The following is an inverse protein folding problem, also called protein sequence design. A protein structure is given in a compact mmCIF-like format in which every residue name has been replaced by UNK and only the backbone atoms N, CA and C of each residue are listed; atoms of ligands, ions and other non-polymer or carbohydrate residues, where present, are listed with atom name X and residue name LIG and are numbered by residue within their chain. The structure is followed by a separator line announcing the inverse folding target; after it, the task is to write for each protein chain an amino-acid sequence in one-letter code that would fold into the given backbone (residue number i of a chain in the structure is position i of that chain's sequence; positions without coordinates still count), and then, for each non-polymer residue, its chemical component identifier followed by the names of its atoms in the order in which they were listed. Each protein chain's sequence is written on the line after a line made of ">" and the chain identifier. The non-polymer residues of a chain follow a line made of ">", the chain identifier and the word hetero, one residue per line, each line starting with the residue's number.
data_IF_683891785758
#
_entry.id   IF_683891785758
#
_cell.length_a   1.000
_cell.length_b   1.000
_cell.length_c   1.000
_cell.angle_alpha   90.00
_cell.angle_beta   90.00
_cell.angle_gamma   90.00
#
_symmetry.space_group_name_H-M   'P 1'
#
loop_
_entity.id
_entity.type
_entity.pdbx_description
1 polymer ?
#
# COMPACT_ATOMS: atom_id res chain seq x y z
N UNK A 1 9.59 84.07 0.22
CA UNK A 1 9.64 85.29 -0.84
C UNK A 1 7.70 84.76 -1.57
N UNK A 2 7.27 85.58 -0.14
CA UNK A 2 6.55 87.34 -0.36
C UNK A 2 5.12 86.77 -1.57
N UNK A 3 3.73 86.88 -0.69
CA UNK A 3 3.23 87.90 -0.50
C UNK A 3 2.14 88.14 -2.07
N UNK A 4 0.96 88.10 -1.88
CA UNK A 4 -0.17 88.58 -0.72
C UNK A 4 -1.91 88.29 -1.29
N UNK A 5 -2.34 88.80 -0.34
CA UNK A 5 -3.66 88.72 -0.30
C UNK A 5 -4.87 89.77 -0.91
N UNK A 6 -5.37 89.74 -0.92
CA UNK A 6 -6.65 90.69 -1.21
C UNK A 6 -8.01 90.50 -1.24
N UNK A 7 -8.59 90.32 -0.27
CA UNK A 7 -10.22 90.48 -0.34
C UNK A 7 -10.98 90.83 -1.36
N UNK A 8 -12.42 90.95 -1.74
CA UNK A 8 -13.20 91.59 -1.83
C UNK A 8 -14.72 91.24 -2.21
N UNK A 9 -15.89 91.74 -1.39
CA UNK A 9 -16.75 91.52 -0.89
C UNK A 9 -17.90 91.40 -2.41
N UNK A 10 -19.15 90.28 -2.43
CA UNK A 10 -19.85 90.99 -3.18
C UNK A 10 -20.94 90.05 -2.88
N UNK A 11 -22.24 90.29 -2.52
CA UNK A 11 -23.95 90.84 -2.29
C UNK A 11 -24.57 88.99 -2.70
N UNK A 12 -25.55 88.64 -2.09
CA UNK A 12 -26.35 87.09 -1.74
C UNK A 12 -27.66 87.04 -3.40
N UNK A 13 -27.15 86.05 -3.94
CA UNK A 13 -28.30 85.60 -5.15
C UNK A 13 -28.86 84.58 -4.18
N UNK A 14 -30.09 84.91 -4.08
CA UNK A 14 -31.03 83.66 -3.77
C UNK A 14 -31.94 83.18 -4.73
N UNK A 15 -31.35 81.80 -4.81
CA UNK A 15 -32.01 80.82 -5.61
C UNK A 15 -32.96 80.05 -4.71
N UNK A 16 -34.09 80.59 -5.19
CA UNK A 16 -35.47 79.76 -4.99
C UNK A 16 -35.51 78.57 -5.54
N UNK A 17 -35.18 77.75 -4.27
CA UNK A 17 -35.43 76.33 -4.34
C UNK A 17 -37.21 75.88 -4.75
N UNK A 18 -37.21 75.45 -5.96
CA UNK A 18 -38.54 74.92 -6.36
C UNK A 18 -38.45 73.51 -6.68
N UNK A 19 -38.68 72.82 -5.23
CA UNK A 19 -38.69 71.03 -4.81
C UNK A 19 -40.30 70.77 -5.93
N UNK A 20 -40.16 69.94 -7.15
CA UNK A 20 -40.76 69.79 -7.54
C UNK A 20 -40.76 67.94 -7.66
N UNK A 21 -41.18 67.29 -6.33
CA UNK A 21 -40.97 66.12 -6.31
C UNK A 21 -42.22 65.20 -7.07
N UNK A 22 -41.31 64.85 -8.15
CA UNK A 22 -41.91 63.89 -9.06
C UNK A 22 -42.12 62.52 -8.21
N UNK A 23 -43.21 62.19 -7.81
CA UNK A 23 -43.42 61.15 -7.50
C UNK A 23 -43.01 60.36 -8.35
N UNK A 24 -42.28 59.29 -8.74
CA UNK A 24 -42.12 58.02 -9.61
C UNK A 24 -42.28 56.80 -8.80
N UNK A 25 -43.73 57.18 -8.61
CA UNK A 25 -44.25 55.36 -8.29
C UNK A 25 -43.34 54.86 -9.38
N UNK A 26 -42.61 54.23 -8.80
CA UNK A 26 -42.62 52.43 -9.23
C UNK A 26 -43.53 51.85 -9.27
N UNK A 27 -44.47 51.25 -9.81
CA UNK A 27 -45.86 50.62 -10.00
C UNK A 27 -44.42 48.97 -10.21
N UNK A 28 -44.05 48.93 -9.20
CA UNK A 28 -43.51 47.69 -9.29
C UNK A 28 -44.63 46.31 -9.77
N UNK A 29 -44.64 45.55 -10.87
CA UNK A 29 -45.80 45.14 -10.78
C UNK A 29 -45.27 43.37 -10.63
N UNK A 30 -45.62 43.35 -9.60
CA UNK A 30 -45.47 42.22 -8.74
C UNK A 30 -45.80 41.01 -9.72
N UNK A 31 -44.52 40.01 -9.93
CA UNK A 31 -44.54 39.08 -10.76
C UNK A 31 -45.19 37.83 -9.70
N UNK A 32 -46.25 37.62 -9.83
CA UNK A 32 -46.92 35.89 -9.68
C UNK A 32 -45.75 35.00 -9.78
N UNK A 33 -45.95 34.04 -8.69
CA UNK A 33 -44.73 33.29 -8.22
C UNK A 33 -45.64 32.00 -7.58
N UNK A 34 -45.65 30.78 -8.03
CA UNK A 34 -46.12 29.91 -7.48
C UNK A 34 -44.61 28.92 -7.45
N UNK A 35 -44.64 27.51 -6.35
CA UNK A 35 -44.19 26.28 -6.75
C UNK A 35 -44.89 25.47 -6.70
N UNK A 36 -44.21 24.28 -7.40
CA UNK A 36 -45.03 22.91 -7.08
C UNK A 36 -43.24 21.82 -6.84
N UNK A 37 -43.76 21.06 -6.26
CA UNK A 37 -43.29 19.64 -6.32
C UNK A 37 -43.26 18.88 -7.79
N UNK A 38 -42.05 18.61 -8.65
CA UNK A 38 -42.37 17.58 -9.75
C UNK A 38 -42.42 15.93 -8.96
N UNK A 39 -42.95 15.61 -10.07
CA UNK A 39 -43.71 14.46 -10.24
C UNK A 39 -44.71 14.31 -9.33
N UNK A 40 -45.91 15.17 -9.19
CA UNK A 40 -47.30 15.23 -8.48
C UNK A 40 -47.98 14.51 -9.92
N UNK A 41 -49.21 14.32 -9.25
CA UNK A 41 -50.51 13.57 -9.99
C UNK A 41 -50.69 14.95 -11.09
N UNK A 42 -50.78 14.55 -12.44
CA UNK A 42 -52.16 15.49 -13.29
C UNK A 42 -53.22 15.75 -12.93
N UNK A 43 -53.27 16.98 -13.09
CA UNK A 43 -54.20 17.86 -12.20
C UNK A 43 -54.01 18.57 -11.17
N UNK A 44 -53.04 17.95 -10.39
CA UNK A 44 -52.77 18.96 -9.52
C UNK A 44 -52.38 20.74 -9.38
N UNK A 45 -53.56 20.92 -8.56
CA UNK A 45 -53.29 22.33 -8.50
C UNK A 45 -52.00 22.91 -8.00
N UNK A 46 -51.57 24.02 -9.10
CA UNK A 46 -50.59 24.72 -8.43
C UNK A 46 -50.60 26.10 -8.07
N UNK A 47 -51.33 26.84 -8.16
CA UNK A 47 -51.72 28.32 -7.85
C UNK A 47 -53.37 28.90 -8.25
N UNK A 48 -53.88 30.16 -7.53
CA UNK A 48 -55.48 30.72 -8.05
C UNK A 48 -54.51 32.01 -9.07
N UNK A 49 -54.56 31.84 -10.12
CA UNK A 49 -53.90 33.39 -10.47
C UNK A 49 -55.31 34.29 -11.08
N UNK A 50 -56.50 33.69 -10.68
CA UNK A 50 -57.47 34.99 -10.85
C UNK A 50 -57.60 35.35 -9.93
N UNK A 51 -57.43 34.63 -8.77
CA UNK A 51 -57.80 35.26 -7.12
C UNK A 51 -56.18 36.76 -7.15
N UNK A 52 -55.39 35.86 -7.39
CA UNK A 52 -53.78 37.27 -7.46
C UNK A 52 -54.14 37.90 -7.91
N UNK A 53 -54.61 37.52 -9.49
CA UNK A 53 -54.82 38.77 -10.24
C UNK A 53 -56.48 39.92 -10.13
N UNK A 54 -57.02 39.51 -9.35
CA UNK A 54 -57.91 40.06 -8.93
C UNK A 54 -59.17 39.73 -10.02
N UNK A 55 -59.24 38.89 -10.81
CA UNK A 55 -60.23 38.73 -11.75
C UNK A 55 -61.22 37.58 -11.07
N UNK A 56 -62.62 37.95 -11.35
CA UNK A 56 -63.72 37.39 -11.48
C UNK A 56 -64.10 36.27 -12.87
N UNK A 57 -64.69 35.31 -12.32
CA UNK A 57 -65.14 34.08 -13.12
C UNK A 57 -65.58 34.39 -14.33
N UNK A 58 -67.05 35.48 -14.15
CA UNK A 58 -66.85 35.94 -15.87
C UNK A 58 -65.81 36.62 -16.68
N UNK A 59 -65.38 37.61 -15.71
CA UNK A 59 -64.22 37.93 -16.53
C UNK A 59 -63.25 37.08 -17.23
N UNK A 60 -62.87 35.91 -16.59
CA UNK A 60 -62.15 35.26 -17.26
C UNK A 60 -62.23 34.61 -18.51
N UNK A 61 -63.82 33.95 -18.68
CA UNK A 61 -64.48 33.36 -20.07
C UNK A 61 -64.78 34.64 -20.81
N UNK A 62 -65.34 35.55 -20.40
CA UNK A 62 -65.87 36.66 -21.29
C UNK A 62 -64.24 37.46 -22.39
N UNK A 63 -62.84 37.13 -21.22
CA UNK A 63 -61.95 37.83 -21.81
C UNK A 63 -61.10 36.72 -21.92
N UNK A 64 -61.86 34.66 -22.23
CA UNK A 64 -61.13 34.55 -22.85
C UNK A 64 -59.31 34.02 -22.32
N UNK A 65 -59.70 33.91 -20.85
CA UNK A 65 -58.65 33.60 -20.30
C UNK A 65 -57.39 32.34 -20.33
N UNK A 66 -56.08 32.42 -20.94
CA UNK A 66 -55.76 31.45 -21.39
C UNK A 66 -53.73 31.55 -21.60
N UNK A 67 -53.60 30.89 -20.93
CA UNK A 67 -51.55 30.57 -20.80
C UNK A 67 -51.42 30.42 -23.18
N UNK A 68 -50.27 31.45 -22.91
CA UNK A 68 -49.92 31.15 -24.47
C UNK A 68 -48.62 30.35 -24.37
N UNK A 69 -48.32 29.04 -24.61
CA UNK A 69 -47.11 28.38 -25.23
C UNK A 69 -47.37 27.91 -26.57
N UNK A 70 -46.00 27.77 -26.86
CA UNK A 70 -45.80 27.22 -28.21
C UNK A 70 -45.27 25.65 -28.79
N UNK A 71 -45.59 25.16 -27.31
CA UNK A 71 -45.48 23.58 -27.52
C UNK A 71 -46.64 23.11 -27.49
N UNK A 72 -46.71 22.08 -28.07
CA UNK A 72 -48.16 20.76 -28.12
C UNK A 72 -48.54 20.32 -27.29
N UNK A 73 -47.46 20.02 -26.40
CA UNK A 73 -47.87 19.42 -24.99
C UNK A 73 -47.18 20.29 -23.81
N UNK A 74 -48.26 21.26 -23.16
CA UNK A 74 -47.72 22.31 -22.27
C UNK A 74 -47.71 21.49 -21.14
N UNK A 75 -46.64 21.82 -19.93
CA UNK A 75 -46.29 21.35 -18.59
C UNK A 75 -47.74 22.24 -17.56
N UNK A 76 -48.25 23.50 -17.77
CA UNK A 76 -49.53 23.23 -17.21
C UNK A 76 -50.26 23.92 -17.92
N UNK A 77 -51.83 24.06 -17.64
CA UNK A 77 -53.01 24.18 -17.96
C UNK A 77 -53.70 25.43 -16.82
N UNK A 78 -54.51 26.24 -17.51
CA UNK A 78 -55.10 27.53 -16.76
C UNK A 78 -56.67 26.91 -17.05
N UNK A 79 -57.43 26.56 -15.64
CA UNK A 79 -58.82 26.27 -16.14
C UNK A 79 -59.55 28.07 -16.45
N UNK A 80 -60.68 27.54 -17.34
CA UNK A 80 -61.41 29.39 -17.89
C UNK A 80 -62.37 29.81 -17.35
N UNK A 81 -62.69 28.75 -15.93
CA UNK A 81 -64.43 28.55 -15.18
C UNK A 81 -63.40 29.19 -13.99
N UNK A 82 -62.24 28.99 -12.92
CA UNK A 82 -61.99 29.29 -12.12
C UNK A 82 -60.85 29.79 -12.07
N UNK A 83 -59.92 30.12 -13.38
CA UNK A 83 -58.72 30.76 -13.34
C UNK A 83 -57.82 29.69 -12.20
N UNK A 84 -57.83 28.67 -12.05
CA UNK A 84 -56.79 27.79 -11.31
C UNK A 84 -55.63 27.13 -11.95
N UNK A 85 -54.41 27.65 -12.25
CA UNK A 85 -52.70 26.56 -12.40
C UNK A 85 -53.14 25.08 -12.67
N UNK A 86 -53.48 24.20 -13.07
CA UNK A 86 -53.15 22.95 -13.05
C UNK A 86 -51.67 22.05 -13.82
N UNK A 87 -51.63 21.27 -12.94
CA UNK A 87 -50.72 20.49 -13.66
C UNK A 87 -51.16 19.76 -15.03
N UNK A 88 -50.74 19.50 -16.21
CA UNK A 88 -51.41 18.72 -17.34
C UNK A 88 -50.37 17.75 -17.81
N UNK A 89 -49.25 17.54 -17.16
CA UNK A 89 -48.62 16.48 -17.20
C UNK A 89 -46.98 16.29 -16.26
N UNK A 90 -46.84 14.98 -16.42
CA UNK A 90 -45.86 15.19 -15.35
C UNK A 90 -44.68 15.23 -15.34
N UNK A 91 -44.31 15.87 -14.62
CA UNK A 91 -42.70 16.99 -14.67
C UNK A 91 -41.72 15.99 -14.26
N UNK A 92 -41.43 15.85 -14.84
CA UNK A 92 -39.41 15.17 -14.52
C UNK A 92 -38.37 16.71 -14.38
N UNK A 93 -37.78 16.83 -13.09
CA UNK A 93 -37.07 17.99 -13.02
C UNK A 93 -35.31 17.96 -14.09
N UNK A 94 -35.32 16.79 -14.04
CA UNK A 94 -34.36 16.34 -14.23
C UNK A 94 -34.39 16.45 -15.68
N UNK A 95 -35.61 16.27 -16.43
CA UNK A 95 -35.82 16.00 -17.90
C UNK A 95 -35.87 17.66 -18.22
N UNK A 96 -36.61 18.46 -17.50
CA UNK A 96 -36.74 19.95 -17.89
C UNK A 96 -35.57 20.83 -17.96
N UNK A 97 -35.10 20.59 -16.87
CA UNK A 97 -33.61 21.70 -15.92
C UNK A 97 -32.60 21.26 -16.33
N UNK A 98 -32.40 19.82 -15.84
CA UNK A 98 -31.39 18.89 -16.34
C UNK A 98 -30.36 19.12 -14.80
N UNK A 99 -29.62 19.25 -14.69
CA UNK A 99 -28.63 19.98 -13.21
C UNK A 99 -28.42 21.30 -12.79
N UNK A 100 -29.33 22.06 -13.42
CA UNK A 100 -29.51 23.56 -13.05
C UNK A 100 -29.60 23.81 -11.66
N UNK A 101 -29.53 24.73 -10.68
CA UNK A 101 -29.86 24.88 -9.62
C UNK A 101 -31.25 25.51 -9.27
N UNK A 102 -31.38 25.83 -10.09
CA UNK A 102 -32.95 26.58 -10.22
C UNK A 102 -33.67 26.15 -11.54
N UNK A 103 -35.15 25.80 -10.82
CA UNK A 103 -35.63 25.38 -12.02
C UNK A 103 -37.00 26.18 -12.31
N UNK A 104 -36.79 27.37 -13.16
CA UNK A 104 -37.94 28.41 -12.98
C UNK A 104 -39.35 27.92 -14.27
N UNK A 105 -40.18 27.65 -14.57
CA UNK A 105 -41.19 28.07 -15.71
C UNK A 105 -41.43 29.28 -16.10
N UNK A 106 -41.37 30.30 -16.92
CA UNK A 106 -42.11 31.54 -17.21
C UNK A 106 -43.20 31.00 -18.06
N UNK A 107 -44.40 31.42 -17.67
CA UNK A 107 -45.57 30.91 -17.64
C UNK A 107 -46.00 32.55 -18.36
N UNK A 108 -46.67 32.57 -19.74
CA UNK A 108 -47.35 33.41 -20.18
C UNK A 108 -48.95 34.02 -20.40
N UNK A 109 -49.45 34.47 -19.65
CA UNK A 109 -51.22 34.61 -19.40
C UNK A 109 -51.88 35.97 -19.94
N UNK A 110 -52.70 35.76 -20.67
CA UNK A 110 -53.23 36.60 -21.58
C UNK A 110 -54.73 36.43 -21.22
N UNK A 111 -55.33 37.89 -21.35
CA UNK A 111 -56.77 38.34 -21.31
C UNK A 111 -57.12 39.28 -22.48
N UNK A 112 -57.92 38.95 -23.69
CA UNK A 112 -58.41 39.67 -24.78
C UNK A 112 -59.74 40.90 -24.58
N UNK A 113 -59.53 41.80 -25.37
CA UNK A 113 -60.39 43.02 -25.50
C UNK A 113 -60.96 43.69 -24.11
N UNK A 114 -59.81 44.54 -23.41
CA UNK A 114 -58.37 44.77 -24.41
C UNK A 114 -57.35 43.86 -24.25
N UNK A 115 -56.51 43.57 -24.56
CA UNK A 115 -55.49 42.75 -24.46
C UNK A 115 -54.68 42.86 -23.27
N UNK A 116 -54.48 42.23 -22.37
CA UNK A 116 -53.54 42.39 -21.46
C UNK A 116 -53.00 41.22 -20.99
N UNK A 117 -51.42 41.20 -20.71
CA UNK A 117 -50.75 40.05 -20.69
C UNK A 117 -50.08 40.24 -19.31
N UNK A 118 -49.74 38.94 -18.63
CA UNK A 118 -49.22 38.68 -16.90
C UNK A 118 -48.07 37.38 -17.55
N UNK A 119 -47.14 37.54 -16.42
CA UNK A 119 -46.46 37.02 -16.23
C UNK A 119 -46.48 36.19 -15.09
N UNK A 120 -46.24 34.44 -15.03
CA UNK A 120 -46.23 33.90 -13.73
C UNK A 120 -44.80 33.37 -14.35
N UNK A 121 -44.17 33.13 -12.92
CA UNK A 121 -43.33 31.95 -13.01
C UNK A 121 -43.81 30.83 -11.93
N UNK A 122 -43.64 29.59 -12.29
CA UNK A 122 -43.74 28.63 -11.65
C UNK A 122 -42.10 28.22 -11.02
N UNK A 123 -41.78 28.15 -9.99
CA UNK A 123 -40.84 27.35 -9.52
C UNK A 123 -41.06 26.06 -9.21
N UNK A 124 -40.00 24.51 -10.15
CA UNK A 124 -40.67 23.01 -9.71
C UNK A 124 -39.29 22.88 -8.93
N UNK A 125 -40.04 22.42 -7.72
CA UNK A 125 -38.92 21.95 -6.60
C UNK A 125 -38.59 20.33 -6.68
N UNK A 126 -37.27 20.31 -6.25
CA UNK A 126 -36.65 19.53 -6.55
C UNK A 126 -37.22 18.36 -5.53
N UNK A 127 -37.37 16.88 -5.92
CA UNK A 127 -37.45 15.86 -4.91
C UNK A 127 -36.81 15.06 -4.54
N UNK A 128 -35.80 14.04 -3.71
CA UNK A 128 -35.06 13.31 -3.34
C UNK A 128 -35.28 11.81 -4.46
N UNK A 129 -35.73 11.56 -5.35
CA UNK A 129 -36.15 10.43 -6.30
C UNK A 129 -35.06 10.06 -7.18
N UNK A 130 -33.77 10.20 -7.18
CA UNK A 130 -32.99 9.47 -7.86
C UNK A 130 -31.59 9.15 -6.10
N UNK A 131 -30.74 8.87 -6.69
CA UNK A 131 -29.79 8.37 -5.56
C UNK A 131 -28.26 8.46 -6.12
N UNK A 132 -27.44 9.10 -5.06
CA UNK A 132 -26.10 8.88 -5.29
C UNK A 132 -25.11 7.62 -6.26
N UNK A 133 -24.81 7.88 -7.51
CA UNK A 133 -24.33 6.45 -8.17
C UNK A 133 -22.94 6.83 -8.72
N UNK A 134 -21.90 6.04 -9.13
CA UNK A 134 -20.54 6.07 -9.40
C UNK A 134 -20.73 5.56 -10.74
N UNK A 135 -19.77 5.88 -11.83
CA UNK A 135 -19.95 5.35 -13.10
C UNK A 135 -19.02 3.91 -13.04
N UNK A 136 -18.19 3.49 -12.32
CA UNK A 136 -17.66 2.11 -12.09
C UNK A 136 -18.05 1.82 -10.48
N UNK A 137 -18.28 0.63 -10.49
CA UNK A 137 -18.91 -0.05 -9.34
C UNK A 137 -17.53 -1.10 -8.30
N UNK A 138 -16.20 -0.80 -9.01
CA UNK A 138 -15.19 -1.57 -8.33
C UNK A 138 -14.06 -0.31 -8.88
N UNK A 139 -13.01 -0.19 -8.41
CA UNK A 139 -12.07 0.67 -8.67
C UNK A 139 -10.59 0.07 -7.60
N UNK A 140 -9.73 -0.97 -8.69
CA UNK A 140 -8.49 -0.70 -7.97
C UNK A 140 -7.47 -0.07 -8.13
N UNK A 141 -6.26 0.23 -7.02
CA UNK A 141 -5.62 0.99 -7.01
C UNK A 141 -4.23 0.33 -6.74
N UNK A 142 -3.11 0.15 -7.12
CA UNK A 142 -1.51 0.02 -6.80
C UNK A 142 -1.09 0.64 -6.60
N UNK A 143 -0.08 0.77 -5.13
CA UNK A 143 0.61 1.17 -4.11
C UNK A 143 1.55 0.32 -4.02
N UNK A 144 2.84 0.67 -3.76
CA UNK A 144 4.22 -0.02 -3.47
C UNK A 144 3.49 0.64 -1.64
N UNK A 145 4.60 -0.96 -1.07
CA UNK A 145 4.05 -0.93 0.27
C UNK A 145 5.28 0.08 0.78
N UNK A 146 6.21 0.99 0.56
CA UNK A 146 7.31 1.75 0.71
C UNK A 146 6.29 3.42 0.66
N UNK A 147 5.26 3.16 0.04
CA UNK A 147 4.67 4.69 -0.37
C UNK A 147 4.36 5.11 1.26
N UNK A 148 4.57 6.07 1.21
CA UNK A 148 4.65 7.36 2.34
C UNK A 148 3.16 7.31 2.87
N UNK A 149 2.79 7.51 4.33
CA UNK A 149 2.10 8.25 4.84
C UNK A 149 1.72 9.56 4.36
N UNK A 150 0.48 10.11 4.19
CA UNK A 150 -0.11 11.14 3.73
C UNK A 150 -0.14 11.33 1.96
N UNK A 151 0.27 10.54 1.52
CA UNK A 151 -0.18 10.60 0.15
C UNK A 151 -1.54 10.71 -0.19
N UNK A 152 -2.13 11.31 -1.32
CA UNK A 152 -2.99 11.43 -1.48
C UNK A 152 -3.83 11.02 -2.94
N UNK A 153 -4.92 10.17 -3.46
CA UNK A 153 -5.40 9.52 -4.27
C UNK A 153 -6.59 10.38 -4.59
N UNK A 154 -7.05 10.93 -5.41
CA UNK A 154 -8.27 11.84 -5.94
C UNK A 154 -8.89 10.36 -6.35
N UNK A 155 -10.32 10.07 -5.87
CA UNK A 155 -11.17 8.91 -6.52
C UNK A 155 -12.24 9.77 -7.35
N UNK A 156 -12.58 8.94 -8.03
CA UNK A 156 -14.19 9.40 -8.76
C UNK A 156 -15.05 10.00 -8.01
N UNK A 157 -15.69 11.12 -7.71
CA UNK A 157 -16.97 11.42 -7.49
C UNK A 157 -18.01 10.53 -7.71
N UNK A 158 -19.21 10.34 -6.83
CA UNK A 158 -20.34 10.33 -7.53
C UNK A 158 -21.26 11.25 -7.78
N UNK A 159 -21.97 10.79 -8.96
CA UNK A 159 -22.92 11.40 -9.81
C UNK A 159 -24.56 11.54 -9.39
N UNK A 160 -25.48 12.48 -8.95
CA UNK A 160 -26.54 12.39 -8.47
C UNK A 160 -27.40 13.45 -9.14
N UNK A 161 -27.90 12.80 -10.07
CA UNK A 161 -29.13 13.76 -10.65
C UNK A 161 -29.36 15.13 -10.00
N UNK A 162 -30.33 14.72 -9.02
CA UNK A 162 -31.20 15.78 -7.83
C UNK A 162 -30.36 17.10 -7.69
N UNK A 163 -30.44 18.01 -7.60
CA UNK A 163 -30.51 18.99 -7.09
C UNK A 163 -30.10 19.90 -6.04
N UNK A 164 -29.02 20.77 -5.74
CA UNK A 164 -29.02 21.56 -4.34
C UNK A 164 -28.69 20.50 -2.82
N UNK A 165 -29.65 20.30 -2.20
CA UNK A 165 -29.68 19.73 -0.97
C UNK A 165 -29.88 18.26 -1.18
N UNK A 166 -30.47 17.42 -1.76
CA UNK A 166 -30.69 16.30 -3.03
C UNK A 166 -29.64 15.76 -3.60
N UNK A 167 -28.85 16.45 -4.14
CA UNK A 167 -27.46 16.22 -4.18
C UNK A 167 -26.27 15.32 -3.18
N UNK A 168 -25.36 15.07 -4.19
CA UNK A 168 -24.18 14.13 -3.53
C UNK A 168 -23.96 15.62 -1.98
N UNK A 169 -24.13 15.09 -1.05
CA UNK A 169 -23.35 16.00 0.07
C UNK A 169 -22.47 15.19 0.81
N UNK A 170 -22.21 13.57 1.08
CA UNK A 170 -21.02 13.78 2.16
C UNK A 170 -20.91 12.13 1.27
N UNK A 171 -18.97 11.97 1.62
CA UNK A 171 -18.83 10.63 1.32
C UNK A 171 -18.35 10.18 2.85
N UNK A 172 -18.46 8.36 2.85
CA UNK A 172 -17.86 7.96 4.05
C UNK A 172 -17.22 6.73 3.18
N UNK A 173 -16.22 6.10 4.10
CA UNK A 173 -15.23 5.37 3.86
C UNK A 173 -15.58 4.30 4.84
N UNK A 174 -15.38 2.82 4.45
CA UNK A 174 -15.36 1.59 5.79
C UNK A 174 -14.72 1.91 6.54
N UNK A 175 -14.82 1.31 7.43
CA UNK A 175 -13.87 1.36 8.88
C UNK A 175 -12.69 0.27 8.35
N UNK A 176 -11.38 1.16 8.76
CA UNK A 176 -9.78 0.48 8.61
C UNK A 176 -8.81 1.15 8.92
N UNK A 177 -7.62 0.79 8.97
CA UNK A 177 -6.59 1.31 10.07
C UNK A 177 -5.40 1.81 8.95
N UNK A 178 -5.49 1.57 7.56
CA UNK A 178 -4.54 2.37 6.77
C UNK A 178 -4.88 3.37 5.86
N UNK A 179 -6.55 3.47 5.96
CA UNK A 179 -6.97 4.43 4.95
C UNK A 179 -7.56 5.90 5.25
N UNK A 180 -7.85 6.83 5.28
CA UNK A 180 -8.62 7.81 5.55
C UNK A 180 -9.10 8.46 4.31
N UNK A 181 -10.50 9.21 4.50
CA UNK A 181 -11.22 10.00 3.43
C UNK A 181 -11.23 11.42 3.73
N UNK A 182 -10.47 12.11 2.89
CA UNK A 182 -10.68 13.53 2.63
C UNK A 182 -11.32 14.19 1.62
N UNK A 183 -12.57 14.82 2.04
CA UNK A 183 -13.37 14.99 0.69
C UNK A 183 -13.20 16.96 0.86
N UNK A 184 -12.61 16.94 -0.84
CA UNK A 184 -12.66 18.34 -1.08
C UNK A 184 -14.00 19.12 -1.97
N UNK A 185 -14.66 20.45 -0.95
CA UNK A 185 -15.62 20.95 -1.41
C UNK A 185 -15.07 21.58 -2.30
N UNK A 186 -15.51 21.80 -3.90
CA UNK A 186 -15.42 22.97 -4.94
C UNK A 186 -16.51 23.68 -5.23
N UNK A 187 -17.83 23.62 -4.34
CA UNK A 187 -18.92 24.53 -4.72
C UNK A 187 -19.50 23.88 -5.64
N UNK A 188 -19.95 24.86 -6.44
CA UNK A 188 -20.93 23.51 -7.58
C UNK A 188 -19.73 23.11 -8.83
N UNK A 189 -18.78 21.90 -8.19
CA UNK A 189 -18.14 21.30 -9.16
C UNK A 189 -18.41 20.06 -8.12
N UNK A 190 -19.10 19.92 -7.19
CA UNK A 190 -19.27 19.02 -6.28
C UNK A 190 -18.28 18.98 -5.56
N UNK A 191 -18.27 17.65 -4.41
CA UNK A 191 -17.31 17.34 -3.21
C UNK A 191 -16.59 15.94 -4.36
N UNK A 192 -15.50 16.09 -3.95
CA UNK A 192 -13.97 15.23 -4.67
C UNK A 192 -13.49 14.71 -3.40
N UNK A 193 -13.96 13.02 -3.12
CA UNK A 193 -13.22 12.17 -2.26
C UNK A 193 -12.23 11.60 -3.03
N UNK A 194 -11.20 11.90 -1.78
CA UNK A 194 -9.84 11.84 -1.90
C UNK A 194 -9.10 10.46 -1.14
N UNK A 195 -8.74 10.27 -1.06
CA UNK A 195 -8.12 8.62 -0.39
C UNK A 195 -6.74 8.91 0.24
N UNK A 196 -6.73 9.03 1.44
CA UNK A 196 -5.23 9.30 2.07
C UNK A 196 -4.58 8.32 2.98
N UNK A 197 -3.34 8.02 2.28
CA UNK A 197 -2.59 6.41 3.13
C UNK A 197 -2.48 7.58 4.79
N UNK A 198 -3.17 6.62 5.44
CA UNK A 198 -2.90 7.14 6.78
C UNK A 198 -2.21 6.31 7.43
N UNK A 199 -1.50 5.18 7.48
CA UNK A 199 -0.63 4.52 8.19
C UNK A 199 0.65 3.62 6.75
N UNK A 200 1.76 3.42 7.23
CA UNK A 200 2.36 2.15 6.35
C UNK A 200 1.34 1.10 5.89
N UNK A 201 2.13 0.78 4.89
CA UNK A 201 2.21 -0.16 3.90
C UNK A 201 2.72 -1.50 4.26
N UNK A 202 2.64 -2.23 3.91
CA UNK A 202 3.28 -3.86 4.36
C UNK A 202 2.14 -4.90 3.61
N UNK A 203 3.33 -5.65 2.67
CA UNK A 203 2.90 -6.66 1.79
C UNK A 203 2.67 -8.01 2.55
N UNK A 204 3.92 -7.95 3.32
CA UNK A 204 4.03 -9.43 4.33
C UNK A 204 3.20 -9.60 5.31
N UNK A 205 2.38 -8.35 5.65
CA UNK A 205 1.26 -8.60 6.64
C UNK A 205 -0.36 -8.30 5.73
N UNK A 206 -0.09 -7.61 4.53
CA UNK A 206 -1.44 -7.61 4.12
C UNK A 206 -1.32 -7.54 2.19
N UNK A 207 -0.83 -8.19 1.53
CA UNK A 207 -0.96 -8.07 0.09
C UNK A 207 -1.99 -6.97 -0.40
N UNK A 208 -3.37 -6.67 0.37
CA UNK A 208 -4.16 -6.12 -0.12
C UNK A 208 -5.36 -5.29 0.55
N UNK A 209 -5.61 -4.48 0.53
CA UNK A 209 -6.96 -4.11 1.68
C UNK A 209 -8.31 -4.03 0.39
N UNK A 210 -9.55 -4.31 1.30
CA UNK A 210 -10.72 -3.81 0.16
C UNK A 210 -11.51 -2.77 1.41
N UNK A 211 -11.44 -1.91 0.67
CA UNK A 211 -12.39 -0.91 1.31
C UNK A 211 -13.97 -0.41 0.03
N UNK A 212 -14.58 0.09 1.49
CA UNK A 212 -16.15 0.44 0.41
C UNK A 212 -16.32 2.32 0.43
N UNK A 213 -16.55 2.81 -0.93
CA UNK A 213 -16.61 4.35 -0.55
C UNK A 213 -18.36 4.43 -1.03
N UNK A 214 -18.66 5.16 0.11
CA UNK A 214 -20.35 5.24 0.44
C UNK A 214 -20.62 6.75 -0.21
N UNK A 215 -21.50 6.92 -0.95
CA UNK A 215 -21.99 8.38 -1.55
C UNK A 215 -22.97 8.82 -1.07
N UNK A 216 -23.66 9.94 -0.21
CA UNK A 216 -25.15 10.00 0.88
C UNK A 216 -25.42 11.33 0.23
N UNK A 217 -26.75 11.33 -0.32
CA UNK A 217 -27.44 12.60 -0.39
C UNK A 217 -27.65 13.52 1.08
N UNK A 218 -28.44 14.24 0.57
CA UNK A 218 -29.10 14.83 1.81
C UNK A 218 -30.56 15.07 2.49
N UNK A 219 -30.87 13.98 1.64
CA UNK A 219 -32.32 13.48 1.42
C UNK A 219 -32.61 13.06 3.09
N UNK A 220 -34.15 12.83 3.20
CA UNK A 220 -34.53 12.34 4.47
C UNK A 220 -35.87 11.28 3.90
N UNK A 221 -35.17 9.88 4.61
CA UNK A 221 -34.19 9.53 4.69
C UNK A 221 -33.18 9.78 3.53
N UNK A 222 -31.57 9.47 3.72
CA UNK A 222 -30.89 9.84 2.81
C UNK A 222 -31.05 8.40 1.87
N UNK A 223 -30.61 8.76 0.37
CA UNK A 223 -30.25 7.67 -0.34
C UNK A 223 -28.49 7.36 -0.60
N UNK A 224 -28.08 6.45 -1.09
CA UNK A 224 -26.78 6.32 -1.03
C UNK A 224 -26.21 5.26 -2.49
N UNK A 225 -24.67 5.72 -2.53
CA UNK A 225 -24.47 4.82 -3.78
C UNK A 225 -23.13 4.08 -3.13
N UNK A 226 -22.71 3.20 -3.96
CA UNK A 226 -21.31 2.90 -2.97
C UNK A 226 -20.01 1.70 -4.65
N UNK A 227 -18.93 2.32 -4.01
CA UNK A 227 -18.17 1.71 -4.81
C UNK A 227 -16.81 0.74 -4.03
N UNK A 228 -16.68 -0.40 -4.58
CA UNK A 228 -15.73 -1.27 -3.64
C UNK A 228 -14.13 -0.82 -4.41
N UNK A 229 -13.40 -0.53 -3.24
CA UNK A 229 -11.62 -0.28 -3.62
C UNK A 229 -11.36 -1.30 -3.54
N UNK A 230 -10.11 -1.91 -3.71
CA UNK A 230 -9.73 -2.71 -3.99
C UNK A 230 -7.75 -2.29 -3.92
N UNK A 231 -7.00 -2.21 -3.15
CA UNK A 231 -6.18 -1.55 -3.15
C UNK A 231 -5.19 -2.74 -2.88
N UNK A 232 -4.01 -3.05 -3.47
CA UNK A 232 -3.00 -4.25 -4.11
C UNK A 232 -1.68 -3.39 -3.60
N UNK A 233 -1.11 -3.90 -2.99
CA UNK A 233 0.17 -3.40 -2.28
C UNK A 233 1.11 -4.39 -3.35
N UNK A 234 2.06 -3.27 -3.73
CA UNK A 234 3.21 -3.58 -4.73
C UNK A 234 4.89 -4.00 -3.61
N UNK A 235 5.03 -4.76 -4.02
CA UNK A 235 6.19 -5.52 -3.53
C UNK A 235 7.56 -4.58 -3.43
N UNK A 236 8.56 -4.51 -2.79
CA UNK A 236 9.81 -3.30 -2.61
C UNK A 236 10.39 -4.86 -1.88
N UNK A 237 11.79 -5.22 -2.40
CA UNK A 237 12.76 -6.09 -1.80
C UNK A 237 13.29 -5.23 -0.53
N UNK A 238 12.36 -5.08 0.57
CA UNK A 238 12.46 -4.73 2.26
C UNK A 238 12.97 -6.00 3.05
N UNK A 239 13.06 -7.14 2.63
CA UNK A 239 13.16 -8.04 3.49
C UNK A 239 14.56 -8.20 3.18
N UNK A 240 15.68 -8.91 4.44
CA UNK A 240 16.97 -9.71 3.66
C UNK A 240 16.74 -11.12 3.83
N UNK A 241 17.37 -12.12 2.84
CA UNK A 241 16.90 -13.56 3.83
C UNK A 241 17.57 -13.66 4.86
N UNK A 242 16.63 -14.56 5.42
CA UNK A 242 16.93 -14.82 6.96
C UNK A 242 17.31 -16.49 7.21
N UNK A 243 18.52 -16.59 7.67
CA UNK A 243 18.70 -18.37 7.98
C UNK A 243 18.39 -18.81 9.02
N UNK A 244 17.69 -19.92 8.93
CA UNK A 244 16.99 -20.62 9.37
C UNK A 244 17.53 -21.20 11.01
N UNK A 245 18.72 -20.67 11.36
CA UNK A 245 19.53 -21.28 12.18
C UNK A 245 20.77 -20.22 12.57
N UNK A 246 21.07 -19.56 13.94
CA UNK A 246 22.04 -19.09 13.68
C UNK A 246 23.82 -18.93 13.85
N UNK A 247 23.62 -20.60 14.57
CA UNK A 247 25.35 -21.11 14.38
C UNK A 247 24.86 -22.28 13.50
N UNK A 248 25.75 -22.68 12.29
CA UNK A 248 25.80 -23.93 11.46
C UNK A 248 26.84 -24.76 12.20
N UNK A 249 26.86 -25.62 13.17
CA UNK A 249 28.19 -26.93 13.17
C UNK A 249 27.78 -28.00 13.18
N UNK A 250 28.98 -28.72 12.43
CA UNK A 250 28.83 -30.10 12.01
C UNK A 250 29.88 -30.61 12.06
N UNK A 251 30.08 -31.87 12.14
CA UNK A 251 31.22 -32.95 12.26
C UNK A 251 31.09 -33.88 10.90
N UNK A 252 32.76 -33.55 10.58
CA UNK A 252 32.72 -34.03 9.14
C UNK A 252 34.36 -35.02 9.23
N UNK A 253 33.94 -36.34 9.24
CA UNK A 253 35.33 -37.57 9.32
C UNK A 253 36.52 -36.94 8.04
N UNK A 254 37.45 -36.60 8.43
CA UNK A 254 38.70 -36.53 7.18
C UNK A 254 38.75 -37.60 6.11
N UNK A 255 39.20 -37.85 5.40
CA UNK A 255 39.36 -38.46 4.14
C UNK A 255 37.73 -38.63 3.51
N UNK A 256 36.98 -37.93 3.76
CA UNK A 256 35.89 -38.39 3.43
C UNK A 256 35.53 -37.88 1.79
N UNK A 257 35.10 -38.76 1.23
CA UNK A 257 35.40 -38.76 -0.23
C UNK A 257 34.61 -37.60 -0.98
N UNK A 258 34.89 -37.26 -1.95
CA UNK A 258 34.39 -36.06 -3.14
C UNK A 258 33.13 -35.96 -3.24
N UNK A 259 32.57 -34.85 -2.68
CA UNK A 259 31.09 -35.30 -3.23
C UNK A 259 30.23 -35.32 -1.78
N UNK A 260 31.04 -35.89 -0.58
CA UNK A 260 30.11 -36.00 0.33
C UNK A 260 29.33 -34.93 0.93
N UNK A 261 28.11 -34.75 1.09
CA UNK A 261 27.42 -33.77 1.80
C UNK A 261 28.20 -33.80 3.48
N UNK A 262 28.31 -32.11 3.26
CA UNK A 262 28.57 -31.42 4.52
C UNK A 262 27.45 -31.34 5.44
N UNK A 263 26.70 -30.18 5.00
CA UNK A 263 25.54 -29.92 5.74
C UNK A 263 25.12 -28.50 4.93
N UNK A 264 23.29 -28.82 4.90
CA UNK A 264 22.65 -27.96 3.78
C UNK A 264 21.93 -26.34 4.88
N UNK A 265 22.30 -25.34 4.24
CA UNK A 265 21.88 -24.61 5.34
C UNK A 265 20.46 -24.43 4.69
N UNK A 266 19.86 -23.48 5.12
CA UNK A 266 18.33 -22.92 4.55
C UNK A 266 18.10 -21.41 4.96
N UNK A 267 17.61 -20.42 4.21
CA UNK A 267 17.74 -19.01 4.23
C UNK A 267 16.05 -18.64 3.85
N UNK A 268 15.42 -18.10 4.56
CA UNK A 268 13.76 -17.73 3.52
C UNK A 268 13.56 -16.07 4.07
N UNK A 269 13.37 -15.67 2.64
CA UNK A 269 12.85 -14.21 2.35
C UNK A 269 11.14 -14.19 1.88
N UNK A 270 10.76 -13.21 2.77
CA UNK A 270 9.54 -12.96 2.97
C UNK A 270 8.72 -12.23 1.44
N UNK A 271 9.70 -11.49 0.42
CA UNK A 271 9.42 -10.83 -0.36
C UNK A 271 8.53 -11.55 -1.60
N UNK A 272 8.67 -10.86 -2.72
CA UNK A 272 7.61 -11.68 -3.93
C UNK A 272 8.41 -11.89 -4.67
N UNK A 273 8.45 -13.13 -5.52
CA UNK A 273 9.17 -13.14 -6.46
C UNK A 273 10.88 -12.89 -6.44
N UNK A 274 11.17 -12.21 -7.69
CA UNK A 274 12.57 -12.02 -8.07
C UNK A 274 13.53 -11.62 -6.12
N UNK A 275 12.53 -10.60 -5.39
CA UNK A 275 12.69 -10.07 -4.40
C UNK A 275 12.38 -11.31 -2.95
N UNK A 276 12.07 -12.17 -3.28
CA UNK A 276 12.37 -13.56 -2.44
C UNK A 276 12.77 -14.71 -2.65
N UNK A 277 13.11 -14.31 -3.51
CA UNK A 277 14.02 -15.41 -4.18
C UNK A 277 15.40 -15.49 -3.75
N UNK A 278 15.53 -16.81 -2.91
CA UNK A 278 17.47 -16.77 -2.72
C UNK A 278 18.30 -17.59 -3.03
N UNK A 279 19.49 -16.97 -3.30
CA UNK A 279 20.59 -17.53 -3.62
C UNK A 279 21.80 -17.59 -2.73
N UNK A 280 22.55 -19.07 -2.84
CA UNK A 280 23.72 -19.47 -1.90
C UNK A 280 25.10 -18.87 -2.67
N UNK A 281 25.83 -18.27 -1.84
CA UNK A 281 26.87 -17.93 -1.94
C UNK A 281 28.38 -18.27 -1.02
N UNK A 282 29.61 -18.30 -1.35
CA UNK A 282 30.73 -17.79 0.05
C UNK A 282 30.66 -16.85 -0.06
N UNK A 283 31.09 -15.76 1.21
CA UNK A 283 31.33 -14.81 1.39
C UNK A 283 32.68 -14.24 0.96
N UNK A 284 32.40 -13.01 0.00
CA UNK A 284 34.06 -12.50 -0.74
C UNK A 284 35.09 -12.54 0.35
N UNK A 285 34.75 -12.60 1.80
CA UNK A 285 36.26 -12.62 2.67
C UNK A 285 36.40 -14.26 2.75
N UNK A 286 36.10 -15.21 2.76
CA UNK A 286 36.33 -16.72 2.52
C UNK A 286 37.90 -16.60 1.91
N UNK A 287 38.59 -17.28 2.90
CA UNK A 287 40.17 -17.26 2.24
C UNK A 287 40.16 -18.77 1.20
N UNK A 288 40.73 -18.25 -0.09
CA UNK A 288 40.55 -19.43 -1.45
C UNK A 288 41.31 -20.62 -1.15
N UNK A 289 41.81 -21.07 -0.18
CA UNK A 289 42.03 -22.08 0.10
C UNK A 289 40.90 -22.92 0.57
N UNK A 290 39.89 -23.00 1.43
CA UNK A 290 38.34 -23.30 1.86
C UNK A 290 37.91 -23.73 0.31
N UNK A 291 37.81 -22.93 -0.55
CA UNK A 291 36.89 -22.82 -1.78
C UNK A 291 37.80 -23.97 -2.43
N UNK A 292 38.53 -24.41 -1.93
CA UNK A 292 39.46 -25.74 -2.80
C UNK A 292 38.95 -26.97 -1.63
N UNK A 293 38.37 -27.11 -1.23
CA UNK A 293 38.14 -28.28 -0.19
C UNK A 293 36.45 -28.11 0.16
N UNK A 294 35.77 -27.03 -0.11
CA UNK A 294 33.96 -27.24 -0.13
C UNK A 294 33.73 -26.48 -1.62
N UNK A 295 32.71 -26.99 -2.00
CA UNK A 295 31.66 -26.90 -2.56
C UNK A 295 30.17 -25.95 -2.41
N UNK A 296 29.78 -24.73 -2.50
CA UNK A 296 28.47 -24.86 -1.83
C UNK A 296 27.27 -24.63 -3.47
N UNK A 297 26.38 -25.28 -3.19
CA UNK A 297 25.39 -25.20 -4.55
C UNK A 297 24.34 -24.22 -3.85
N UNK A 298 24.42 -22.78 -5.20
CA UNK A 298 23.78 -21.72 -4.70
C UNK A 298 22.38 -21.72 -5.12
N UNK A 299 21.59 -22.90 -5.35
CA UNK A 299 20.36 -23.29 -5.43
C UNK A 299 19.70 -24.13 -4.39
N UNK A 300 20.39 -24.81 -3.77
CA UNK A 300 20.19 -25.47 -2.47
C UNK A 300 20.56 -25.64 -1.06
N UNK A 301 21.61 -24.70 -1.01
CA UNK A 301 22.04 -24.24 0.43
C UNK A 301 23.24 -25.29 0.58
N UNK A 302 22.72 -26.60 -0.40
CA UNK A 302 24.13 -27.71 0.02
C UNK A 302 25.69 -26.94 0.08
N UNK A 303 26.20 -27.37 1.22
CA UNK A 303 27.78 -26.92 0.80
C UNK A 303 28.29 -29.07 1.16
N UNK A 304 29.36 -28.90 0.11
CA UNK A 304 29.80 -30.24 -0.42
C UNK A 304 31.56 -30.53 -0.02
N UNK A 305 31.93 -31.72 0.05
CA UNK A 305 33.52 -31.77 -0.23
C UNK A 305 34.04 -31.80 -1.38
N UNK A 306 35.27 -30.88 -1.60
CA UNK A 306 35.59 -30.75 -2.98
C UNK A 306 36.91 -31.15 -3.09
N UNK A 307 37.63 -31.05 -2.05
CA UNK A 307 39.09 -31.60 -2.03
C UNK A 307 39.53 -32.28 -0.91
N UNK A 308 40.81 -32.84 -0.71
CA UNK A 308 40.78 -34.44 0.11
C UNK A 308 41.08 -32.82 2.17
N UNK A 309 40.36 -33.66 2.94
CA UNK A 309 40.55 -33.00 4.51
C UNK A 309 41.10 -34.23 4.56
N UNK A 310 42.17 -33.37 5.81
CA UNK A 310 42.94 -34.30 6.57
C UNK A 310 43.18 -33.52 7.34
N UNK A 311 42.95 -34.26 8.95
CA UNK A 311 43.24 -33.83 10.65
C UNK A 311 44.21 -33.50 10.79
N UNK A 312 45.61 -33.70 10.67
CA UNK A 312 46.56 -33.65 10.72
C UNK A 312 46.78 -32.41 10.25
N UNK A 313 46.84 -32.05 9.57
CA UNK A 313 46.77 -30.67 8.52
C UNK A 313 45.65 -29.29 9.48
N UNK A 314 44.37 -29.75 9.68
CA UNK A 314 43.70 -28.89 10.15
C UNK A 314 42.24 -29.43 11.01
N UNK A 315 41.94 -29.21 12.31
CA UNK A 315 41.14 -29.79 12.98
C UNK A 315 39.43 -29.11 12.64
N UNK A 316 39.76 -28.38 12.39
CA UNK A 316 38.72 -27.31 12.09
C UNK A 316 38.82 -26.42 11.16
N UNK A 317 37.30 -25.87 10.54
CA UNK A 317 37.13 -24.92 9.30
C UNK A 317 35.86 -23.96 9.74
N UNK A 318 36.37 -22.93 9.61
CA UNK A 318 35.05 -21.92 9.41
C UNK A 318 34.61 -21.52 8.00
N UNK A 319 33.55 -21.92 7.60
CA UNK A 319 33.23 -21.13 6.28
C UNK A 319 32.07 -20.00 6.58
N UNK A 320 32.39 -18.89 5.69
CA UNK A 320 31.47 -17.46 6.08
C UNK A 320 30.60 -17.83 4.60
N UNK A 321 29.56 -17.75 4.58
CA UNK A 321 28.54 -18.06 3.91
C UNK A 321 27.64 -17.22 3.43
N UNK A 322 26.73 -16.44 2.54
CA UNK A 322 26.03 -15.53 2.09
C UNK A 322 24.86 -15.69 1.66
N UNK A 323 23.95 -15.58 2.09
CA UNK A 323 22.39 -15.93 1.59
C UNK A 323 21.90 -14.27 0.72
N UNK A 324 21.77 -14.34 -0.39
CA UNK A 324 21.09 -12.76 -1.02
C UNK A 324 19.96 -13.39 -1.75
N UNK A 325 18.99 -12.23 -2.05
CA UNK A 325 17.62 -12.45 -2.85
C UNK A 325 18.40 -12.18 -4.04
N UNK A 326 17.54 -12.15 -5.27
CA UNK A 326 17.68 -11.66 -6.56
C UNK A 326 17.22 -10.50 -7.01
N UNK A 327 16.93 -9.78 -5.66
CA UNK A 327 15.81 -8.01 -5.95
C UNK A 327 16.93 -7.17 -7.06
N UNK A 328 16.07 -6.34 -7.40
CA UNK A 328 17.17 -5.51 -8.24
C UNK A 328 18.18 -4.48 -7.89
N UNK A 329 17.81 -4.22 -6.32
CA UNK A 329 19.45 -3.92 -5.08
C UNK A 329 18.86 -5.11 -4.40
N UNK A 330 19.88 -5.86 -4.32
CA UNK A 330 19.65 -7.34 -3.52
C UNK A 330 20.31 -7.26 -2.03
N UNK A 331 19.50 -7.67 -1.29
CA UNK A 331 19.73 -7.71 0.12
C UNK A 331 20.52 -9.36 0.15
N UNK A 332 21.28 -8.92 1.10
CA UNK A 332 21.92 -10.08 1.91
C UNK A 332 22.32 -10.35 3.41
N UNK A 333 22.41 -11.41 3.77
CA UNK A 333 22.60 -11.88 5.05
C UNK A 333 24.12 -12.87 5.19
N UNK A 334 24.91 -12.50 5.95
CA UNK A 334 26.28 -13.14 6.32
C UNK A 334 25.87 -14.08 7.53
N UNK A 335 26.41 -15.47 7.34
CA UNK A 335 26.46 -16.55 8.64
C UNK A 335 27.90 -17.48 8.65
N UNK A 336 28.26 -17.78 10.06
CA UNK A 336 29.34 -18.73 9.73
C UNK A 336 28.87 -20.35 10.24
N UNK A 337 29.50 -20.77 9.16
CA UNK A 337 29.16 -22.42 9.10
C UNK A 337 30.77 -23.01 10.04
N UNK A 338 30.49 -23.70 10.86
CA UNK A 338 31.64 -24.48 11.68
C UNK A 338 31.65 -25.87 11.56
N UNK A 339 32.75 -26.20 10.82
CA UNK A 339 33.13 -28.02 10.40
C UNK A 339 34.21 -27.90 11.72
N UNK A 340 33.86 -29.63 12.25
CA UNK A 340 35.29 -29.85 13.04
C UNK A 340 35.12 -31.54 12.48
N UNK A 341 36.65 -31.57 12.35
CA UNK A 341 37.25 -32.84 11.34
C UNK A 341 37.35 -33.52 12.92
N UNK A 342 36.75 -34.92 12.21
CA UNK A 342 36.54 -36.27 13.17
C UNK A 342 38.15 -36.95 12.41
N UNK A 343 39.24 -37.05 13.07
CA UNK A 343 40.05 -37.94 13.19
C UNK A 343 40.07 -39.52 12.91
N UNK A 344 40.47 -39.93 12.21
CA UNK A 344 40.19 -41.44 11.82
C UNK A 344 41.81 -41.95 11.48
N UNK A 345 41.92 -43.15 12.14
CA UNK A 345 43.17 -44.00 12.15
C UNK A 345 43.96 -44.35 10.54
N UNK A 346 44.79 -42.99 9.99
CA UNK A 346 45.26 -43.25 9.21
C UNK A 346 46.61 -43.13 9.14
N UNK A 347 47.26 -42.87 9.85
CA UNK A 347 48.76 -42.98 9.97
C UNK A 347 48.98 -44.27 10.72
N UNK A 348 50.22 -44.91 10.16
CA UNK A 348 50.69 -45.92 10.83
C UNK A 348 51.82 -45.14 11.88
N UNK A 349 52.11 -46.03 13.07
CA UNK A 349 53.02 -45.61 14.07
C UNK A 349 54.77 -45.41 13.29
N UNK A 350 55.17 -44.48 12.97
CA UNK A 350 56.61 -44.70 12.19
C UNK A 350 57.92 -44.92 13.59
N UNK A 351 58.83 -45.98 13.57
CA UNK A 351 60.11 -46.16 14.18
C UNK A 351 61.08 -45.65 13.88
N UNK A 352 61.51 -44.77 14.53
CA UNK A 352 63.38 -44.22 14.55
C UNK A 352 63.85 -44.73 15.73
N UNK A 353 65.39 -45.53 15.03
CA UNK A 353 66.08 -46.29 15.77
C UNK A 353 67.21 -44.71 16.02
N UNK A 354 67.25 -44.02 17.50
CA UNK A 354 67.73 -42.96 17.62
C UNK A 354 69.21 -43.11 18.05
N UNK A 355 69.40 -44.45 18.40
CA UNK A 355 70.86 -44.91 18.38
C UNK A 355 70.88 -46.93 18.78
N UNK A 356 71.84 -47.34 18.33
CA UNK A 356 72.11 -48.86 18.11
C UNK A 356 73.39 -49.05 18.69
N UNK A 357 73.59 -50.04 18.93
CA UNK A 357 75.10 -50.37 19.35
C UNK A 357 75.07 -51.77 18.79
N UNK A 358 76.59 -51.81 17.27
CA UNK A 358 76.41 -52.57 16.47
C UNK A 358 77.52 -53.37 17.19
N UNK A 359 77.87 -53.64 18.40
CA UNK A 359 78.56 -54.40 19.28
C UNK A 359 78.39 -54.28 20.67
N UNK A 360 78.50 -55.73 21.20
CA UNK A 360 78.16 -55.43 22.93
C UNK A 360 78.75 -56.68 23.24
N UNK A 361 79.48 -56.20 24.39
CA UNK A 361 80.34 -57.36 24.96
C UNK A 361 79.69 -58.99 25.70
N UNK A 362 80.21 -59.93 25.27
CA UNK A 362 79.16 -61.09 26.05
C UNK A 362 79.26 -60.73 27.56
N UNK A 363 80.69 -60.22 28.07
CA UNK A 363 80.37 -60.12 29.38
C UNK A 363 79.95 -58.64 29.98
N UNK A 364 78.91 -58.10 29.07
CA UNK A 364 77.56 -56.73 29.49
C UNK A 364 77.00 -57.65 30.39
N UNK A 365 76.73 -56.59 31.43
CA UNK A 365 75.77 -56.51 32.68
C UNK A 365 74.43 -56.93 32.16
N UNK A 366 73.53 -57.30 32.82
CA UNK A 366 72.32 -57.20 32.48
C UNK A 366 71.63 -56.02 32.38
N UNK A 367 70.78 -55.50 31.52
CA UNK A 367 70.50 -54.45 31.36
C UNK A 367 71.13 -53.01 30.90
N UNK A 368 72.59 -53.57 30.38
CA UNK A 368 73.30 -52.70 29.08
C UNK A 368 72.45 -52.34 27.94
N UNK A 369 72.16 -51.38 27.90
CA UNK A 369 71.17 -50.84 26.50
C UNK A 369 71.80 -50.98 25.53
N UNK A 370 71.42 -51.87 24.49
CA UNK A 370 71.10 -51.95 23.29
C UNK A 370 70.69 -50.92 22.35
N UNK A 371 69.77 -50.43 22.46
CA UNK A 371 69.52 -49.38 21.27
C UNK A 371 68.35 -48.23 21.99
N UNK A 372 68.08 -46.92 21.79
CA UNK A 372 67.19 -46.59 21.84
C UNK A 372 66.30 -46.40 20.69
N UNK A 373 65.24 -47.15 20.54
CA UNK A 373 63.97 -46.15 19.79
C UNK A 373 63.07 -45.35 20.07
N UNK A 374 62.76 -44.24 19.11
CA UNK A 374 61.54 -43.33 19.70
C UNK A 374 60.29 -43.52 18.33
N UNK A 375 58.96 -43.53 18.78
CA UNK A 375 57.92 -44.20 17.91
C UNK A 375 56.90 -43.08 17.68
N UNK A 376 57.04 -42.69 16.34
CA UNK A 376 56.09 -41.42 16.59
C UNK A 376 54.57 -41.56 15.68
N UNK A 377 53.16 -41.29 15.76
CA UNK A 377 52.18 -41.66 15.39
C UNK A 377 51.30 -40.10 15.20
N UNK A 378 51.51 -39.74 14.25
CA UNK A 378 50.63 -38.70 13.71
C UNK A 378 49.00 -38.35 13.77
N UNK A 379 48.22 -39.56 13.88
CA UNK A 379 47.23 -39.53 14.80
C UNK A 379 47.03 -39.56 15.87
N UNK A 380 45.42 -38.21 16.57
CA UNK A 380 45.53 -38.20 17.85
C UNK A 380 44.29 -38.98 18.80
N UNK A 381 44.48 -38.47 19.72
CA UNK A 381 43.59 -39.51 20.66
C UNK A 381 43.65 -40.92 20.74
N UNK A 382 42.68 -41.59 20.34
CA UNK A 382 43.03 -43.31 20.74
C UNK A 382 44.03 -43.65 19.75
N UNK A 383 43.76 -43.09 18.19
CA UNK A 383 44.42 -43.63 17.50
C UNK A 383 45.69 -43.40 17.09
N UNK A 384 46.75 -42.18 17.28
CA UNK A 384 48.11 -42.14 18.01
C UNK A 384 48.60 -43.12 19.12
N UNK A 385 47.79 -43.89 19.82
CA UNK A 385 47.81 -44.45 20.78
C UNK A 385 49.15 -45.58 20.73
N UNK A 386 50.35 -45.66 20.49
CA UNK A 386 51.36 -47.09 20.20
C UNK A 386 51.36 -47.65 21.52
N UNK A 387 51.55 -49.01 21.33
CA UNK A 387 51.67 -50.43 22.45
C UNK A 387 53.20 -50.78 21.64
N UNK A 388 54.01 -50.77 22.00
CA UNK A 388 55.29 -51.89 21.59
C UNK A 388 55.38 -53.24 22.33
N UNK A 389 55.98 -54.00 21.76
CA UNK A 389 55.91 -55.41 22.29
C UNK A 389 57.23 -56.02 21.32
N UNK A 390 58.13 -56.43 21.77
CA UNK A 390 59.59 -57.08 21.51
C UNK A 390 59.47 -58.54 21.85
N UNK A 391 59.37 -59.49 20.53
CA UNK A 391 59.50 -60.66 20.67
C UNK A 391 61.04 -61.60 20.76
N UNK A 392 62.06 -61.59 22.21
CA UNK A 392 63.19 -61.80 22.42
C UNK A 392 62.94 -62.73 23.66
N UNK A 393 64.02 -63.90 23.88
CA UNK A 393 63.90 -64.45 24.95
C UNK A 393 65.06 -63.36 25.71
N UNK A 394 65.70 -62.42 25.40
CA UNK A 394 67.55 -62.21 25.45
C UNK A 394 67.68 -60.65 25.71
N UNK A 395 66.26 -60.01 25.38
CA UNK A 395 66.45 -58.55 25.00
C UNK A 395 65.09 -57.90 25.46
N UNK A 396 64.67 -56.66 26.79
CA UNK A 396 63.56 -56.33 27.11
C UNK A 396 63.12 -54.82 26.84
N UNK A 397 62.08 -54.43 26.40
CA UNK A 397 61.98 -53.07 26.09
C UNK A 397 61.44 -52.41 27.66
N UNK A 398 62.09 -51.58 27.64
CA UNK A 398 61.72 -50.25 28.77
C UNK A 398 61.44 -49.12 28.26
N UNK A 399 60.45 -48.53 28.73
CA UNK A 399 59.83 -47.44 28.48
C UNK A 399 60.62 -46.34 29.62
N UNK A 400 61.29 -45.00 28.68
CA UNK A 400 61.68 -44.34 29.56
C UNK A 400 61.29 -42.98 29.24
N UNK A 401 61.62 -41.61 29.53
CA UNK A 401 61.34 -40.59 29.37
C UNK A 401 61.68 -40.19 27.88
N UNK A 402 60.67 -40.08 27.12
CA UNK A 402 60.94 -39.63 25.53
C UNK A 402 61.39 -40.71 24.98
N UNK A 403 61.49 -41.63 25.37
CA UNK A 403 61.38 -42.80 24.05
C UNK A 403 61.36 -44.33 25.05
N UNK A 404 62.15 -45.49 23.92
CA UNK A 404 61.99 -46.74 24.28
C UNK A 404 63.21 -47.34 24.37
N UNK A 405 63.74 -47.65 25.76
CA UNK A 405 65.41 -48.35 25.80
C UNK A 405 64.79 -49.75 25.71
N UNK A 406 66.13 -50.99 24.83
CA UNK A 406 66.16 -51.78 24.69
C UNK A 406 67.31 -52.34 25.46
N UNK A 407 67.35 -53.72 25.93
CA UNK A 407 68.05 -53.92 26.78
C UNK A 407 68.15 -55.08 26.97
N UNK A 408 69.75 -55.76 27.42
CA UNK A 408 69.92 -57.32 27.67
C UNK A 408 68.91 -58.10 28.87
N UNK A 409 68.35 -59.13 28.54
CA UNK A 409 67.76 -59.69 29.55
C UNK A 409 68.80 -60.57 30.46
N UNK A 410 68.53 -60.36 31.96
CA UNK A 410 69.52 -61.07 32.37
C UNK A 410 69.31 -62.54 32.25
#
# INVERSE_FOLDING_TARGET
>A
MEQRRYARRGAPGYLVSCVFAVLLWSVAWAQIRYSVPEEVDVGTVVGNIAKDLGLDKHTLKDRKYRIVSNNADPLFHVDQSDGILYVSRKIDREEVCAQSSTCSMNLKTVLESPLEVHYVVVEVLDINDHAPSFPDSDKTLEMFESVLPGVRTPLQPARDPDGGPFSVQQYKLSHNDHFRLEVKDKGDDGKIPILIVHKSLDREAAGSHSLVLTALDGGKPPKSGEMNILVKVLDINDNAPVFSQDVYSVMLKENAPIGTTVIRVNATDLDEGPNGDVVYLFSSIVNRKLLKLFDFNPSTGEITVKGLIDYEEKDKYELEIQASDKGLAPLSTQKSVIIKIVDVNDNAPEIEVTSFSSSIPENSRPGTTVALISVNDLDSGLNGKVICSIESSYIIIKHVHGGIRIRQYG
#
